data_IF_976919195527
#
_entry.id   IF_976919195527
#
_cell.length_a   1.000
_cell.length_b   1.000
_cell.length_c   1.000
_cell.angle_alpha   90.00
_cell.angle_beta   90.00
_cell.angle_gamma   90.00
#
_symmetry.space_group_name_H-M   'P 1'
#
loop_
_entity.id
_entity.type
_entity.pdbx_description
1 polymer ?
#
# COMPACT_ATOMS: atom_id res chain seq x y z
N UNK A 1 29.98 1.20 -13.44
CA UNK A 1 28.56 1.05 -14.51
C UNK A 1 27.75 -0.20 -14.18
N UNK A 2 28.77 -1.28 -15.28
CA UNK A 2 27.94 -2.52 -15.64
C UNK A 2 27.91 -3.70 -14.48
N UNK A 3 28.68 -3.24 -13.09
CA UNK A 3 28.36 -4.54 -12.39
C UNK A 3 27.39 -3.92 -10.95
N UNK A 4 27.23 -2.61 -11.04
CA UNK A 4 26.03 -2.52 -9.90
C UNK A 4 24.51 -2.81 -10.50
N UNK A 5 24.04 -2.35 -11.15
CA UNK A 5 22.89 -2.62 -12.20
C UNK A 5 22.74 -4.19 -12.12
N UNK A 6 23.87 -5.22 -12.61
CA UNK A 6 23.44 -6.57 -12.00
C UNK A 6 23.91 -6.89 -10.71
N UNK A 7 24.13 -6.25 -10.07
CA UNK A 7 23.40 -6.75 -8.19
C UNK A 7 22.14 -6.24 -7.57
N UNK A 8 21.74 -5.06 -8.34
CA UNK A 8 20.38 -4.79 -8.26
C UNK A 8 19.26 -5.69 -9.13
N UNK A 9 19.47 -6.12 -10.04
CA UNK A 9 18.65 -6.94 -10.90
C UNK A 9 18.44 -8.62 -9.92
N UNK A 10 19.47 -8.61 -9.68
CA UNK A 10 19.77 -10.23 -8.58
C UNK A 10 18.88 -10.10 -7.86
N UNK A 11 18.66 -8.82 -6.67
CA UNK A 11 17.78 -7.88 -5.73
C UNK A 11 16.63 -8.47 -5.79
N UNK A 12 16.06 -7.77 -6.79
CA UNK A 12 14.76 -8.19 -7.84
C UNK A 12 14.18 -9.47 -7.81
N UNK A 13 15.26 -10.45 -8.67
CA UNK A 13 14.81 -11.52 -8.79
C UNK A 13 15.03 -12.78 -7.81
N UNK A 14 15.68 -12.52 -6.92
CA UNK A 14 15.47 -12.94 -5.47
C UNK A 14 14.04 -12.61 -4.97
N UNK A 15 13.68 -11.44 -5.34
CA UNK A 15 12.13 -11.33 -4.08
C UNK A 15 10.97 -11.63 -5.32
N UNK A 16 11.46 -11.60 -6.23
CA UNK A 16 10.08 -12.44 -7.47
C UNK A 16 9.80 -13.64 -7.05
N UNK A 17 11.18 -14.70 -6.68
CA UNK A 17 11.25 -16.01 -6.62
C UNK A 17 10.75 -16.29 -5.30
N UNK A 18 10.77 -15.25 -4.43
CA UNK A 18 9.96 -15.22 -2.54
C UNK A 18 8.78 -14.57 -3.21
N UNK A 19 8.26 -14.51 -4.44
CA UNK A 19 6.51 -14.04 -4.82
C UNK A 19 6.19 -12.54 -4.71
N UNK A 20 7.05 -11.67 -4.29
CA UNK A 20 7.06 -9.85 -4.65
C UNK A 20 7.04 -9.63 -6.20
N UNK A 21 6.52 -8.63 -6.24
CA UNK A 21 5.92 -7.86 -7.59
C UNK A 21 7.01 -6.71 -7.59
N UNK A 22 7.94 -6.75 -8.68
CA UNK A 22 8.69 -6.06 -8.74
C UNK A 22 8.76 -4.85 -10.16
N UNK A 23 8.36 -3.78 -10.39
CA UNK A 23 8.11 -2.78 -11.61
C UNK A 23 9.64 -1.56 -11.07
N UNK A 24 10.57 -1.57 -12.11
CA UNK A 24 10.89 0.08 -12.53
C UNK A 24 10.70 0.44 -13.43
N UNK A 25 10.32 1.75 -13.16
CA UNK A 25 9.92 3.06 -13.93
C UNK A 25 10.88 3.95 -14.12
N UNK A 26 10.72 4.37 -15.02
CA UNK A 26 11.78 5.58 -15.65
C UNK A 26 13.74 5.23 -15.19
N UNK A 27 13.69 4.48 -15.23
CA UNK A 27 15.13 4.24 -14.79
C UNK A 27 15.27 4.06 -13.61
N UNK A 28 14.22 3.87 -12.65
CA UNK A 28 14.60 3.82 -11.32
C UNK A 28 15.79 2.71 -10.66
N UNK A 29 15.69 1.75 -11.25
CA UNK A 29 16.71 0.57 -10.86
C UNK A 29 18.63 1.29 -10.90
N UNK A 30 18.07 1.82 -12.28
CA UNK A 30 19.58 2.59 -12.39
C UNK A 30 19.62 3.59 -11.26
N UNK A 31 18.90 4.41 -11.21
CA UNK A 31 19.18 5.57 -9.91
C UNK A 31 19.44 4.91 -8.56
N UNK A 32 18.87 3.60 -8.69
CA UNK A 32 18.54 2.46 -7.05
C UNK A 32 20.41 2.38 -6.96
N UNK A 33 20.88 1.97 -8.24
CA UNK A 33 22.37 1.25 -8.36
C UNK A 33 23.41 2.58 -8.21
N UNK A 34 23.19 3.66 -8.53
CA UNK A 34 24.41 4.64 -8.50
C UNK A 34 23.91 5.64 -7.51
N UNK A 35 22.68 6.03 -6.55
CA UNK A 35 22.66 6.75 -5.49
C UNK A 35 21.91 6.22 -4.69
N UNK A 36 21.12 4.86 -4.49
CA UNK A 36 20.40 4.33 -3.61
C UNK A 36 20.69 3.04 -2.91
N UNK A 37 21.99 2.58 -3.25
CA UNK A 37 22.09 0.95 -2.81
C UNK A 37 21.64 0.74 -1.32
N UNK A 38 22.28 1.28 -0.51
CA UNK A 38 22.08 1.20 1.01
C UNK A 38 20.60 1.24 1.40
N UNK A 39 20.16 2.11 0.95
CA UNK A 39 18.44 2.40 1.31
C UNK A 39 17.69 1.78 0.71
N UNK A 40 17.84 1.31 -0.52
CA UNK A 40 17.31 0.46 -0.80
C UNK A 40 17.60 -1.28 -0.17
N UNK A 41 18.63 -1.70 0.14
CA UNK A 41 18.57 -2.53 1.33
C UNK A 41 17.68 -2.96 2.80
N UNK A 42 18.18 -1.35 2.96
CA UNK A 42 17.00 -1.01 4.01
C UNK A 42 15.68 -1.50 3.86
N UNK A 43 15.19 -0.91 2.49
CA UNK A 43 13.93 -1.30 2.07
C UNK A 43 13.74 -2.91 1.80
N UNK A 44 14.40 -3.73 1.40
CA UNK A 44 14.42 -5.04 1.42
C UNK A 44 14.23 -5.86 2.54
N UNK A 45 15.03 -5.63 3.38
CA UNK A 45 15.08 -5.77 4.66
C UNK A 45 13.42 -5.76 5.40
N UNK A 46 13.06 -4.74 5.40
CA UNK A 46 11.55 -4.27 5.79
C UNK A 46 10.67 -5.08 5.01
N UNK A 47 10.84 -5.12 3.59
CA UNK A 47 9.51 -5.42 3.03
C UNK A 47 9.95 -7.46 3.70
N UNK A 48 11.16 -7.92 3.35
CA UNK A 48 11.36 -9.12 3.76
C UNK A 48 11.09 -9.89 5.89
N UNK A 49 10.99 -8.87 6.35
CA UNK A 49 10.95 -9.10 7.54
C UNK A 49 9.33 -8.79 7.90
N UNK A 50 8.61 -7.51 7.20
CA UNK A 50 7.25 -7.64 7.39
C UNK A 50 6.18 -8.93 7.34
N UNK A 51 5.29 -9.38 8.15
CA UNK A 51 4.58 -10.42 8.42
C UNK A 51 3.27 -10.37 8.51
N UNK A 52 2.24 -10.28 7.66
CA UNK A 52 0.80 -9.64 7.39
C UNK A 52 -0.13 -11.19 8.30
N UNK A 53 -1.08 -10.62 9.47
CA UNK A 53 -2.27 -11.77 9.78
C UNK A 53 -2.84 -11.37 8.67
N UNK A 54 -3.86 -12.29 8.20
CA UNK A 54 -5.30 -12.08 7.40
C UNK A 54 -6.20 -11.40 8.34
N UNK A 55 -6.30 -11.51 9.75
CA UNK A 55 -7.08 -10.40 10.46
C UNK A 55 -6.44 -8.58 10.65
N UNK A 56 -5.13 -8.67 10.37
CA UNK A 56 -4.94 -7.12 10.95
C UNK A 56 -4.92 -6.52 9.40
N UNK A 57 -4.34 -6.86 8.37
CA UNK A 57 -4.58 -6.70 7.14
C UNK A 57 -6.24 -7.06 6.36
N UNK A 58 -6.62 -7.90 6.22
CA UNK A 58 -7.63 -8.57 5.40
C UNK A 58 -8.77 -7.91 6.25
N UNK A 59 -8.93 -9.04 7.67
CA UNK A 59 -10.64 -8.53 8.37
C UNK A 59 -10.60 -7.37 8.62
N UNK A 60 -10.21 -6.61 9.57
CA UNK A 60 -9.84 -5.75 10.33
C UNK A 60 -10.65 -4.87 10.01
N UNK A 61 -11.67 -3.82 10.35
CA UNK A 61 -12.09 -2.92 9.76
C UNK A 61 -11.31 -1.62 9.40
N UNK A 62 -10.89 -1.14 8.55
CA UNK A 62 -10.60 0.77 8.28
C UNK A 62 -10.87 1.03 9.00
N UNK A 63 -9.89 2.39 9.67
CA UNK A 63 -10.13 3.89 10.09
C UNK A 63 -8.90 4.37 11.13
N UNK A 64 -8.79 5.32 11.00
CA UNK A 64 -7.61 6.49 10.99
C UNK A 64 -6.57 6.21 10.23
N UNK A 65 -5.25 6.54 10.29
CA UNK A 65 -4.04 6.87 8.52
C UNK A 65 -3.31 5.46 8.66
N UNK A 66 -3.22 4.79 10.35
CA UNK A 66 -2.51 3.80 10.40
C UNK A 66 -2.12 2.22 10.51
N UNK A 67 -3.55 1.76 10.38
CA UNK A 67 -4.17 0.65 11.33
C UNK A 67 -3.71 -0.85 10.17
N UNK A 68 -3.52 -0.56 8.68
CA UNK A 68 -3.83 -2.23 8.06
C UNK A 68 -2.43 -2.48 7.25
N UNK A 69 -0.91 -1.58 7.33
CA UNK A 69 0.24 -1.56 6.86
C UNK A 69 0.97 -1.05 7.64
N UNK A 70 0.75 -1.29 9.19
CA UNK A 70 1.11 -1.11 10.35
C UNK A 70 2.94 -2.42 10.43
N UNK A 71 2.33 -3.26 10.19
CA UNK A 71 3.43 -4.18 10.33
C UNK A 71 4.39 -3.99 9.14
N UNK A 72 4.49 -3.29 8.08
CA UNK A 72 5.55 -2.93 6.66
C UNK A 72 6.25 -1.39 7.66
N UNK A 73 5.10 -0.64 7.60
CA UNK A 73 5.15 0.81 8.08
C UNK A 73 6.29 0.97 9.20
N UNK A 74 6.16 -0.29 10.47
CA UNK A 74 7.04 -0.60 11.96
C UNK A 74 7.88 -1.41 11.26
N UNK A 75 8.62 -1.24 10.13
CA UNK A 75 9.72 -2.47 9.43
C UNK A 75 10.30 -1.05 9.08
N UNK A 76 9.47 -0.31 8.17
CA UNK A 76 10.44 0.77 7.13
C UNK A 76 10.82 1.70 8.63
N UNK A 77 10.06 1.84 10.07
CA UNK A 77 10.61 3.19 10.32
C UNK A 77 11.81 2.66 11.76
N UNK A 78 11.70 1.08 11.69
CA UNK A 78 12.51 0.49 12.44
C UNK A 78 14.19 1.03 11.48
N UNK A 79 14.34 0.85 10.23
CA UNK A 79 14.96 0.61 8.97
C UNK A 79 15.62 2.23 8.82
N UNK A 80 14.52 3.30 9.44
CA UNK A 80 15.38 4.91 9.28
C UNK A 80 14.47 5.53 8.48
N UNK A 81 13.56 5.02 8.10
CA UNK A 81 12.69 6.08 7.08
C UNK A 81 11.72 6.11 8.25
N UNK A 82 11.52 7.52 7.75
CA UNK A 82 10.57 8.85 8.53
C UNK A 82 9.58 9.53 7.84
N UNK A 83 8.34 9.48 8.92
CA UNK A 83 7.31 10.28 8.43
C UNK A 83 7.64 11.83 8.19
N UNK A 84 7.02 12.74 7.07
CA UNK A 84 7.33 14.23 7.32
C UNK A 84 6.19 14.89 6.10
N UNK A 85 6.09 16.00 6.58
CA UNK A 85 5.25 17.23 5.72
C UNK A 85 6.40 17.78 5.12
N UNK A 86 5.87 18.14 4.13
CA UNK A 86 7.31 19.03 2.91
C UNK A 86 6.52 20.34 2.39
N UNK A 87 7.43 21.46 3.33
CA UNK A 87 6.90 22.85 3.19
C UNK A 87 7.53 23.28 1.81
N UNK A 88 7.23 23.62 0.54
CA UNK A 88 7.56 24.18 -0.30
C UNK A 88 7.74 25.71 -0.39
N UNK A 89 8.41 26.87 -0.24
CA UNK A 89 8.33 28.12 -0.81
C UNK A 89 9.22 28.23 -2.16
N UNK A 90 8.66 28.72 -2.76
CA UNK A 90 8.72 28.70 -4.38
C UNK A 90 9.00 30.81 -4.07
N UNK A 91 9.62 30.81 -4.96
CA UNK A 91 9.92 32.97 -5.64
C UNK A 91 9.96 33.13 -7.25
N UNK A 92 9.32 33.31 -7.66
CA UNK A 92 9.24 33.61 -9.16
C UNK A 92 9.61 35.16 -9.10
N UNK A 93 10.55 35.13 -10.17
CA UNK A 93 11.52 36.32 -10.29
C UNK A 93 11.20 36.66 -11.68
N UNK A 94 11.13 37.63 -11.97
CA UNK A 94 10.68 38.35 -13.76
C UNK A 94 11.56 39.07 -14.10
N UNK A 95 12.28 38.77 -15.14
CA UNK A 95 13.24 39.89 -15.57
C UNK A 95 13.32 40.90 -16.14
N UNK A 96 11.85 41.68 -16.40
CA UNK A 96 11.40 42.85 -16.64
C UNK A 96 9.56 42.64 -16.63
N UNK A 97 9.13 43.65 -16.22
CA UNK A 97 7.63 43.80 -15.95
C UNK A 97 6.58 43.72 -15.57
N UNK A 98 7.36 42.46 -14.25
CA UNK A 98 6.39 42.31 -13.08
C UNK A 98 7.32 42.47 -12.26
N UNK A 99 6.70 42.38 -10.62
CA UNK A 99 7.16 42.35 -9.42
C UNK A 99 7.16 40.96 -9.10
N UNK A 100 8.68 40.90 -8.33
CA UNK A 100 8.53 39.03 -7.92
C UNK A 100 7.29 38.55 -7.00
N UNK A 101 7.24 37.37 -7.31
CA UNK A 101 6.04 36.59 -6.56
C UNK A 101 6.47 35.43 -5.60
N UNK A 102 5.99 35.49 -4.25
CA UNK A 102 6.40 34.57 -3.47
C UNK A 102 5.12 33.38 -2.84
N UNK A 103 5.24 32.03 -3.44
CA UNK A 103 4.40 31.58 -3.10
C UNK A 103 4.75 30.23 -2.51
N UNK A 104 3.77 29.53 -1.48
CA UNK A 104 4.27 28.10 -0.17
C UNK A 104 3.05 27.59 -0.65
N UNK A 105 3.21 26.33 -0.40
CA UNK A 105 2.58 25.16 -0.64
C UNK A 105 2.86 24.15 0.36
N UNK A 106 1.92 23.72 1.21
CA UNK A 106 2.63 22.07 1.96
C UNK A 106 1.97 20.81 1.36
N UNK A 107 2.88 19.86 1.39
CA UNK A 107 2.37 18.45 0.62
C UNK A 107 1.75 17.95 2.27
N UNK A 108 0.81 16.91 1.73
CA UNK A 108 0.62 15.83 2.51
C UNK A 108 1.88 15.43 3.03
N UNK A 109 1.46 14.69 4.63
CA UNK A 109 2.54 13.88 5.24
C UNK A 109 2.58 12.73 4.30
N UNK A 110 4.65 12.49 3.59
CA UNK A 110 4.75 11.72 3.02
C UNK A 110 5.32 10.55 4.16
N UNK A 111 4.65 8.88 4.01
CA UNK A 111 4.38 8.30 5.17
C UNK A 111 6.24 7.62 5.48
N UNK A 112 7.14 7.29 4.20
CA UNK A 112 8.16 7.21 4.14
C UNK A 112 9.47 8.26 3.73
N UNK A 113 10.37 8.67 3.98
CA UNK A 113 11.08 9.33 3.18
C UNK A 113 12.48 8.85 4.29
N UNK A 114 13.23 8.34 3.22
CA UNK A 114 15.04 8.29 3.88
C UNK A 114 15.94 9.20 3.13
N UNK A 115 16.83 9.89 3.38
CA UNK A 115 17.76 10.15 2.41
C UNK A 115 18.89 9.26 2.41
N UNK A 116 20.10 9.27 1.74
CA UNK A 116 21.25 9.08 1.25
C UNK A 116 22.49 9.98 1.87
N UNK A 117 23.89 9.52 1.88
CA UNK A 117 24.96 9.82 2.01
C UNK A 117 25.14 11.47 1.55
N UNK A 118 24.80 11.37 0.50
CA UNK A 118 24.68 12.94 -0.59
C UNK A 118 23.55 13.47 -0.95
N UNK A 119 22.55 13.07 0.92
CA UNK A 119 21.34 14.26 0.76
C UNK A 119 20.40 14.31 -0.36
N UNK A 120 19.97 13.24 -1.27
CA UNK A 120 18.99 13.43 -2.15
C UNK A 120 17.98 11.93 -1.25
N UNK A 121 16.69 12.54 -1.77
CA UNK A 121 15.72 12.02 -0.77
C UNK A 121 15.12 10.86 -2.09
N UNK A 122 14.94 9.65 -1.29
CA UNK A 122 13.74 8.54 -1.44
C UNK A 122 12.14 8.86 -0.80
N UNK A 123 11.47 8.33 -1.50
CA UNK A 123 10.25 8.44 -0.96
C UNK A 123 9.07 7.11 -1.48
N UNK A 124 8.64 6.61 0.04
CA UNK A 124 8.22 5.02 -0.21
C UNK A 124 6.65 5.52 0.73
N UNK A 125 5.19 5.60 -0.62
CA UNK A 125 4.07 5.17 0.46
C UNK A 125 3.34 3.93 -0.03
N UNK A 126 2.71 3.76 1.17
CA UNK A 126 2.37 1.80 1.33
C UNK A 126 0.45 2.54 1.39
N UNK A 127 0.25 1.63 0.22
CA UNK A 127 -1.00 1.75 -0.29
C UNK A 127 -1.93 0.78 -0.64
N UNK A 128 -2.93 0.31 0.39
CA UNK A 128 -3.37 -1.21 0.48
C UNK A 128 -5.05 -1.34 0.05
N UNK A 129 -5.86 -0.48 0.53
CA UNK A 129 -7.22 -0.41 0.64
C UNK A 129 -7.91 1.18 0.29
N UNK A 130 -7.05 2.22 0.28
CA UNK A 130 -7.06 3.78 -0.22
C UNK A 130 -8.78 3.84 -1.69
N UNK A 131 -9.25 4.22 -0.69
CA UNK A 131 -10.28 5.13 -2.36
C UNK A 131 -9.63 5.68 -3.36
N UNK A 132 -9.68 5.62 -4.36
CA UNK A 132 -9.08 6.41 -6.04
C UNK A 132 -8.76 7.66 -5.43
N UNK A 133 -9.41 8.93 -4.76
CA UNK A 133 -8.78 9.99 -4.68
C UNK A 133 -8.04 9.89 -4.25
N UNK A 134 -7.52 8.88 -2.58
CA UNK A 134 -6.21 9.05 -1.83
C UNK A 134 -4.77 8.86 -3.01
N UNK A 135 -5.18 7.43 -3.01
CA UNK A 135 -4.24 7.04 -4.25
C UNK A 135 -3.81 7.89 -5.57
N UNK A 136 -4.52 8.63 -5.78
CA UNK A 136 -4.09 9.83 -7.13
C UNK A 136 -3.11 10.65 -6.15
N UNK A 137 -3.91 11.01 -5.18
CA UNK A 137 -2.97 11.75 -4.03
C UNK A 137 -1.26 11.37 -3.66
N UNK A 138 -1.16 9.99 -3.73
CA UNK A 138 -0.06 9.78 -3.24
C UNK A 138 0.72 9.58 -4.81
N UNK A 139 0.45 8.91 -5.92
CA UNK A 139 1.26 8.96 -7.07
C UNK A 139 1.11 10.43 -7.44
N UNK A 140 0.49 11.92 -7.28
CA UNK A 140 0.54 12.89 -7.47
C UNK A 140 2.00 13.74 -6.92
N UNK A 141 1.73 13.09 -5.30
CA UNK A 141 2.61 13.42 -4.42
C UNK A 141 4.60 13.11 -4.96
N UNK A 142 4.84 12.00 -5.31
CA UNK A 142 5.76 11.67 -5.66
C UNK A 142 6.46 12.32 -6.94
N UNK A 143 5.29 12.38 -7.83
CA UNK A 143 5.78 13.04 -9.65
C UNK A 143 5.86 14.59 -8.62
N UNK A 144 5.06 15.56 -8.43
CA UNK A 144 5.57 16.46 -7.92
C UNK A 144 6.79 17.28 -7.44
N UNK A 145 6.80 15.99 -6.05
CA UNK A 145 8.21 16.15 -5.21
C UNK A 145 9.27 15.80 -6.24
N UNK A 146 8.64 15.16 -6.66
CA UNK A 146 10.55 15.07 -8.04
C UNK A 146 10.45 15.97 -8.85
N UNK A 147 9.55 16.56 -9.39
CA UNK A 147 9.61 17.38 -10.42
C UNK A 147 10.19 19.28 -9.77
N UNK A 148 9.66 18.88 -8.11
CA UNK A 148 10.34 19.90 -7.90
C UNK A 148 12.09 20.04 -7.26
N UNK A 149 12.43 18.79 -7.66
CA UNK A 149 13.87 18.26 -7.19
C UNK A 149 13.81 17.99 -5.47
N UNK A 150 13.02 17.68 -4.69
CA UNK A 150 12.68 17.44 -3.48
C UNK A 150 13.46 15.67 -3.59
N UNK A 151 12.87 14.84 -4.16
CA UNK A 151 12.86 13.49 -3.97
C UNK A 151 13.52 13.22 -5.61
N UNK A 152 14.76 12.11 -5.57
CA UNK A 152 15.21 11.79 -6.60
C UNK A 152 14.53 10.44 -6.89
N UNK A 153 14.08 8.93 -5.71
CA UNK A 153 13.51 8.30 -6.03
C UNK A 153 12.01 8.37 -5.23
N UNK A 154 11.00 7.95 -5.90
CA UNK A 154 9.57 6.96 -5.78
C UNK A 154 9.32 5.63 -5.28
N UNK A 155 8.55 5.27 -4.77
CA UNK A 155 7.94 4.07 -4.74
C UNK A 155 6.48 3.85 -4.03
N UNK A 156 6.02 2.89 -4.46
CA UNK A 156 4.76 2.70 -3.89
C UNK A 156 4.81 1.08 -3.87
N UNK A 157 3.81 0.97 -2.60
CA UNK A 157 4.19 -0.90 -1.97
C UNK A 157 2.42 -0.87 -2.07
N UNK A 158 1.95 -1.82 -2.79
CA UNK A 158 0.52 -2.07 -2.75
C UNK A 158 0.43 -3.37 -2.68
N UNK A 159 -1.29 -4.28 -2.77
CA UNK A 159 -1.11 -5.26 -3.42
C UNK A 159 -0.91 -6.11 -4.56
N UNK A 160 -0.19 -6.94 -4.30
CA UNK A 160 0.20 -7.84 -6.08
C UNK A 160 -1.16 -8.33 -6.17
N UNK A 161 -0.89 -8.88 -7.62
CA UNK A 161 -2.28 -9.75 -8.57
C UNK A 161 -2.69 -10.89 -7.77
N UNK A 162 -1.67 -11.38 -7.51
CA UNK A 162 -1.95 -12.85 -6.88
C UNK A 162 -2.48 -12.67 -5.39
N UNK A 163 -1.53 -11.78 -4.88
CA UNK A 163 -2.58 -11.77 -3.43
C UNK A 163 -3.97 -11.05 -3.10
N UNK A 164 -4.54 -10.29 -4.62
CA UNK A 164 -6.09 -10.05 -4.84
C UNK A 164 -6.69 -11.12 -5.09
N UNK A 165 -6.09 -12.03 -6.50
CA UNK A 165 -6.73 -13.57 -6.38
C UNK A 165 -6.58 -14.06 -5.28
N UNK A 166 -5.67 -14.10 -3.90
CA UNK A 166 -6.03 -15.14 -3.02
C UNK A 166 -6.59 -14.95 -2.01
N UNK A 167 -7.27 -13.03 -1.92
CA UNK A 167 -8.19 -12.73 -0.73
C UNK A 167 -9.28 -13.59 -0.11
N UNK A 168 -10.69 -13.59 -1.45
CA UNK A 168 -11.60 -14.50 -1.32
C UNK A 168 -11.07 -16.06 -0.26
N UNK A 169 -10.18 -16.41 -0.66
CA UNK A 169 -9.78 -17.73 0.02
C UNK A 169 -9.00 -17.50 1.47
N UNK A 170 -8.44 -16.44 1.09
CA UNK A 170 -8.05 -16.15 2.92
C UNK A 170 -9.41 -15.70 3.56
N UNK A 171 -10.59 -15.11 3.33
CA UNK A 171 -11.40 -14.49 3.77
C UNK A 171 -12.11 -15.59 4.26
N UNK A 172 -12.57 -16.83 3.17
CA UNK A 172 -12.82 -18.21 3.33
C UNK A 172 -12.84 -19.00 4.53
N UNK A 173 -11.26 -19.38 4.82
CA UNK A 173 -10.76 -20.09 5.77
C UNK A 173 -10.65 -19.28 6.98
N UNK A 174 -10.67 -17.53 7.01
CA UNK A 174 -10.93 -17.25 8.09
C UNK A 174 -12.16 -17.47 8.84
N UNK A 175 -13.25 -17.42 8.49
CA UNK A 175 -14.53 -17.48 8.81
C UNK A 175 -14.82 -18.83 8.64
N UNK A 176 -14.69 -19.84 8.34
CA UNK A 176 -14.53 -22.15 8.45
C UNK A 176 -13.90 -21.83 9.57
N UNK A 177 -12.68 -20.72 10.33
CA UNK A 177 -12.48 -21.29 11.47
C UNK A 177 -13.31 -20.55 12.76
N UNK A 178 -14.36 -20.27 12.80
CA UNK A 178 -15.35 -19.59 13.33
C UNK A 178 -16.82 -20.62 13.44
N UNK A 179 -17.35 -20.71 14.72
CA UNK A 179 -18.97 -21.30 14.85
C UNK A 179 -19.69 -20.26 14.66
N UNK A 180 -19.66 -20.05 12.98
CA UNK A 180 -20.79 -18.98 12.05
C UNK A 180 -21.66 -20.36 11.29
N UNK A 181 -23.11 -19.83 12.02
CA UNK A 181 -24.40 -20.49 11.39
C UNK A 181 -25.25 -19.38 10.70
N UNK A 182 -25.31 -18.24 11.55
CA UNK A 182 -26.00 -17.08 11.11
C UNK A 182 -25.74 -15.90 11.07
N UNK A 183 -26.53 -14.56 10.96
CA UNK A 183 -25.61 -13.02 11.01
C UNK A 183 -24.98 -12.81 11.98
N UNK A 184 -25.78 -13.44 14.07
CA UNK A 184 -25.73 -13.27 14.74
C UNK A 184 -24.67 -13.88 15.29
N UNK A 185 -23.77 -15.04 15.14
CA UNK A 185 -22.75 -15.38 15.23
C UNK A 185 -20.98 -14.26 15.39
N UNK A 186 -21.52 -13.99 14.31
CA UNK A 186 -20.77 -12.72 13.61
C UNK A 186 -20.13 -11.61 15.26
N UNK A 187 -20.89 -11.54 16.23
CA UNK A 187 -20.99 -10.65 17.69
C UNK A 187 -19.60 -11.56 17.78
N UNK A 188 -19.55 -12.88 18.29
CA UNK A 188 -18.82 -13.30 18.55
C UNK A 188 -17.03 -13.00 18.11
N UNK A 189 -17.29 -12.99 16.97
CA UNK A 189 -15.80 -12.51 16.11
C UNK A 189 -15.75 -11.03 16.24
N UNK A 190 -16.60 -9.96 16.58
CA UNK A 190 -16.65 -8.50 16.65
C UNK A 190 -16.25 -8.53 17.96
N UNK A 191 -16.61 -9.21 19.21
CA UNK A 191 -16.62 -9.33 20.79
C UNK A 191 -14.83 -9.66 21.06
N UNK A 192 -14.13 -10.47 19.96
CA UNK A 192 -12.69 -10.96 19.91
C UNK A 192 -11.81 -9.91 19.31
N UNK A 193 -12.57 -9.04 18.33
CA UNK A 193 -11.88 -8.18 17.96
C UNK A 193 -11.70 -6.98 19.19
N UNK A 194 -12.50 -6.64 19.80
CA UNK A 194 -12.89 -5.84 20.61
C UNK A 194 -12.06 -6.50 21.73
N UNK A 195 -11.59 -7.11 22.51
CA UNK A 195 -10.63 -7.54 23.60
C UNK A 195 -9.31 -7.30 22.90
N UNK A 196 -8.99 -7.90 21.54
CA UNK A 196 -7.95 -8.00 21.42
C UNK A 196 -6.83 -6.38 21.18
N UNK A 197 -7.87 -5.41 20.39
CA UNK A 197 -7.36 -4.01 20.23
C UNK A 197 -8.13 -2.79 21.02
N UNK A 198 -9.08 -3.82 22.11
CA UNK A 198 -9.43 -2.33 23.54
C UNK A 198 -10.76 -1.52 22.69
N UNK A 199 -10.86 -2.02 21.21
CA UNK A 199 -12.35 -1.03 21.12
C UNK A 199 -12.78 -2.78 19.40
N UNK A 200 -14.27 -2.59 19.35
CA UNK A 200 -14.86 -3.12 18.42
C UNK A 200 -13.84 -2.47 17.24
N UNK A 201 -13.70 -3.76 16.23
CA UNK A 201 -12.36 -3.39 15.01
C UNK A 201 -13.07 -4.32 14.19
N UNK A 202 -14.73 -4.65 13.99
CA UNK A 202 -14.98 -5.87 13.39
C UNK A 202 -16.25 -5.18 12.90
N UNK A 203 -16.83 -4.63 11.53
CA UNK A 203 -18.03 -4.08 11.63
C UNK A 203 -19.26 -5.04 10.29
N UNK A 204 -18.95 -6.56 10.19
CA UNK A 204 -19.55 -6.89 9.53
C UNK A 204 -20.54 -8.26 10.45
N UNK A 205 -21.20 -8.38 9.41
CA UNK A 205 -22.16 -7.68 8.23
C UNK A 205 -22.93 -6.59 8.87
N UNK A 206 -23.44 -5.64 8.05
CA UNK A 206 -24.27 -4.82 8.47
C UNK A 206 -25.71 -5.46 7.92
N UNK A 207 -27.31 -5.08 8.29
CA UNK A 207 -28.18 -5.26 7.92
C UNK A 207 -28.41 -5.48 6.75
N UNK A 208 -27.86 -4.68 6.16
CA UNK A 208 -27.81 -5.12 4.22
C UNK A 208 -26.92 -5.98 3.92
N UNK A 209 -25.65 -6.62 4.05
CA UNK A 209 -24.99 -7.17 3.93
C UNK A 209 -25.41 -9.00 4.42
N UNK A 210 -26.22 -8.36 5.87
CA UNK A 210 -27.16 -9.84 6.36
C UNK A 210 -27.97 -10.24 5.17
N UNK A 211 -28.84 -9.57 4.88
CA UNK A 211 -30.16 -9.88 3.95
C UNK A 211 -29.18 -10.45 2.39
N UNK A 212 -28.15 -9.62 1.76
CA UNK A 212 -27.90 -10.35 0.78
C UNK A 212 -27.34 -11.90 1.30
N UNK A 213 -26.57 -12.23 2.15
CA UNK A 213 -26.54 -13.38 2.58
C UNK A 213 -27.19 -14.71 2.73
N UNK A 214 -28.63 -13.75 3.49
CA UNK A 214 -29.57 -14.98 3.25
C UNK A 214 -30.07 -15.14 2.06
N UNK A 215 -29.90 -14.16 0.62
CA UNK A 215 -30.81 -14.20 -0.36
C UNK A 215 -29.51 -15.58 -1.23
N UNK A 216 -28.50 -15.63 -0.90
CA UNK A 216 -27.46 -16.27 -1.60
C UNK A 216 -27.49 -18.28 -0.80
N UNK A 217 -28.00 -17.79 0.32
CA UNK A 217 -27.81 -19.21 1.03
C UNK A 217 -29.45 -19.77 0.89
N UNK A 218 -30.81 -19.12 0.59
CA UNK A 218 -31.71 -19.33 -0.39
C UNK A 218 -31.31 -19.79 -1.51
N UNK A 219 -30.08 -19.41 -2.40
CA UNK A 219 -30.21 -20.02 -3.51
C UNK A 219 -28.93 -21.20 -3.53
N UNK A 220 -29.01 -22.35 -2.28
CA UNK A 220 -28.06 -22.93 -2.03
C UNK A 220 -26.83 -23.13 -1.68
N UNK A 221 -26.52 -21.55 -1.52
CA UNK A 221 -24.79 -21.47 -1.21
C UNK A 221 -24.49 -21.57 -0.07
N UNK A 222 -23.81 -22.19 0.53
CA UNK A 222 -23.28 -22.39 2.29
C UNK A 222 -23.18 -21.21 3.07
N UNK A 223 -23.20 -21.14 4.67
CA UNK A 223 -23.62 -19.71 4.64
C UNK A 223 -22.29 -19.36 5.08
N UNK A 224 -21.40 -19.92 5.19
CA UNK A 224 -19.48 -19.51 5.35
C UNK A 224 -19.42 -18.56 4.21
N UNK A 225 -19.21 -19.55 3.12
CA UNK A 225 -19.22 -19.39 1.63
C UNK A 225 -20.44 -18.22 1.34
N UNK A 226 -21.30 -17.66 1.34
CA UNK A 226 -22.15 -16.60 1.06
C UNK A 226 -21.59 -15.33 2.13
N UNK A 227 -21.31 -15.63 3.17
CA UNK A 227 -20.31 -14.61 4.08
C UNK A 227 -19.41 -14.32 3.62
N UNK A 228 -18.45 -14.99 3.16
CA UNK A 228 -17.15 -14.71 2.65
C UNK A 228 -17.28 -14.02 1.31
N UNK A 229 -18.51 -14.86 0.46
CA UNK A 229 -18.36 -13.75 -0.94
C UNK A 229 -19.14 -12.16 -0.36
N UNK A 230 -20.13 -12.14 0.32
CA UNK A 230 -20.71 -10.82 0.99
C UNK A 230 -19.31 -9.54 1.46
N UNK A 231 -18.48 -10.11 2.43
CA UNK A 231 -17.29 -9.32 2.37
C UNK A 231 -16.54 -8.90 1.52
N UNK A 232 -16.10 -9.74 1.06
CA UNK A 232 -14.68 -9.87 -0.32
C UNK A 232 -15.80 -8.44 -1.43
N UNK A 233 -17.36 -8.91 -1.77
CA UNK A 233 -17.40 -7.68 -2.14
C UNK A 233 -17.18 -6.34 -1.79
N UNK A 234 -18.25 -6.28 -0.71
CA UNK A 234 -18.54 -4.99 0.19
C UNK A 234 -16.97 -4.56 0.48
N UNK A 235 -15.85 -5.08 0.54
CA UNK A 235 -14.59 -4.54 1.47
C UNK A 235 -13.73 -4.59 -0.48
N UNK A 236 -13.48 -5.30 -1.14
CA UNK A 236 -12.89 -5.12 -1.97
C UNK A 236 -13.07 -4.87 -3.77
N UNK A 237 -14.58 -5.03 -3.59
CA UNK A 237 -14.78 -4.74 -4.98
C UNK A 237 -15.09 -3.88 -5.45
N UNK A 238 -14.49 -2.39 -5.04
CA UNK A 238 -14.92 -1.11 -5.33
C UNK A 238 -13.72 -0.66 -6.36
N UNK A 239 -13.86 0.59 -6.17
CA UNK A 239 -12.43 1.15 -6.08
C UNK A 239 -11.33 1.75 -5.26
N UNK A 240 -10.94 0.17 -4.93
CA UNK A 240 -9.70 -0.07 -3.83
C UNK A 240 -7.95 0.20 -4.27
N UNK A 241 -7.20 0.67 -4.18
CA UNK A 241 -6.04 0.56 -4.41
C UNK A 241 -5.68 -1.02 -4.56
N UNK A 242 -5.37 -1.33 -5.97
CA UNK A 242 -4.50 -2.67 -6.35
C UNK A 242 -3.37 -2.81 -7.58
N UNK A 243 -2.65 -3.53 -7.89
CA UNK A 243 -1.66 -3.96 -8.59
C UNK A 243 -2.55 -3.27 -10.29
N UNK A 244 -3.62 -3.87 -10.39
CA UNK A 244 -4.12 -3.22 -11.70
C UNK A 244 -4.44 -1.75 -11.52
N UNK A 245 -5.09 -1.39 -10.68
CA UNK A 245 -5.07 0.25 -11.18
C UNK A 245 -4.10 1.18 -10.88
N UNK A 246 -3.01 0.49 -10.13
CA UNK A 246 -2.12 1.16 -10.36
C UNK A 246 -1.74 0.72 -11.43
N UNK A 247 -1.39 0.29 -12.11
CA UNK A 247 -1.05 0.19 -13.92
C UNK A 247 -1.58 0.90 -14.59
N UNK A 248 -3.14 0.74 -14.35
CA UNK A 248 -3.71 2.04 -15.40
C UNK A 248 -3.35 3.09 -15.18
N UNK A 249 -2.41 4.13 -13.81
CA UNK A 249 -1.83 5.28 -13.98
C UNK A 249 -0.68 5.31 -14.36
N UNK A 250 0.30 4.57 -14.50
CA UNK A 250 1.75 4.02 -14.95
C UNK A 250 1.24 4.37 -16.43
N UNK A 251 0.15 3.14 -16.89
CA UNK A 251 0.26 3.89 -18.54
C UNK A 251 -0.69 4.84 -19.07
N UNK A 252 -1.36 5.50 -18.14
CA UNK A 252 -1.81 7.54 -18.34
C UNK A 252 -0.61 8.70 -17.58
N UNK A 253 0.95 7.71 -17.83
CA UNK A 253 1.98 8.61 -17.01
C UNK A 253 1.57 9.76 -16.43
N UNK A 254 1.02 9.12 -15.32
CA UNK A 254 0.51 10.12 -13.64
C UNK A 254 1.79 10.18 -12.94
N UNK A 255 2.52 9.57 -12.76
CA UNK A 255 3.83 9.49 -12.34
C UNK A 255 5.16 10.30 -13.49
N UNK A 256 4.72 10.98 -14.17
CA UNK A 256 5.71 11.60 -15.12
C UNK A 256 6.75 11.11 -15.63
N UNK A 257 8.10 12.22 -14.98
CA UNK A 257 9.34 11.40 -15.50
C UNK A 257 9.84 10.47 -14.18
N UNK A 258 9.13 10.96 -13.26
CA UNK A 258 9.95 10.40 -11.61
C UNK A 258 10.68 8.95 -11.90
N UNK A 259 11.62 8.84 -11.43
CA UNK A 259 11.99 6.94 -11.17
C UNK A 259 10.94 6.20 -10.40
N UNK A 260 10.24 5.75 -10.12
CA UNK A 260 9.56 5.25 -9.43
C UNK A 260 9.65 3.80 -9.26
N UNK A 261 9.52 2.89 -8.21
CA UNK A 261 9.32 1.16 -8.35
C UNK A 261 8.15 1.14 -7.61
N UNK A 262 7.42 0.05 -8.61
CA UNK A 262 6.22 -0.16 -7.87
C UNK A 262 6.60 -1.25 -7.22
N UNK A 263 5.98 -2.14 -5.97
CA UNK A 263 6.04 -3.23 -5.05
C UNK A 263 4.74 -3.99 -4.65
N UNK A 264 4.90 -5.34 -4.78
CA UNK A 264 3.41 -5.65 -4.72
C UNK A 264 3.92 -6.61 -3.82
N UNK A 265 3.37 -7.04 -2.46
CA UNK A 265 3.01 -7.54 -1.52
C UNK A 265 2.41 -9.00 -1.73
N UNK A 266 3.27 -10.00 -2.01
CA UNK A 266 2.39 -11.47 -2.10
C UNK A 266 1.99 -12.33 -1.10
N UNK A 267 1.33 -12.94 -1.10
CA UNK A 267 0.34 -14.20 -0.22
C UNK A 267 1.28 -14.74 0.28
N UNK A 268 2.34 -14.87 -0.08
CA UNK A 268 3.76 -15.56 0.52
C UNK A 268 4.06 -14.49 1.91
N UNK A 269 3.75 -13.33 2.00
CA UNK A 269 3.88 -12.23 3.22
C UNK A 269 2.80 -12.73 4.74
N UNK A 270 2.17 -13.39 4.14
CA UNK A 270 0.91 -13.60 5.07
C UNK A 270 1.28 -14.47 6.29
N UNK A 271 1.06 -15.03 7.18
CA UNK A 271 0.98 -16.20 8.02
C UNK A 271 -0.55 -16.08 8.88
#
# INVERSE_FOLDING_TARGET
MISGNKTINAKFERLCDLGWVFQSLNYASAVISDEFEREFDLLLDSLLSARFTIEDAIIKRGGGRSDQTTALGRQFVANGWKANNITIKNRVEFSSAFSPIDTQSTTHEIDHLISNENNKLAAIEIEWNNKDEFFDRDVQAIRRLYEMNVVDLGGIVTRSPKLEEKIPEFVLEYFINWPIKCANDFANVASYFEQKYGRNKFSFPTDVQAAEIDRKVKAGTPYVDAASRVFVASKYAGTTTNWRQLQSRVQRKDLGRAPTILIGIPPSAFS
#
